data_IF_026666240851
#
_entry.id   IF_026666240851
#
_cell.length_a   1.000
_cell.length_b   1.000
_cell.length_c   1.000
_cell.angle_alpha   90.00
_cell.angle_beta   90.00
_cell.angle_gamma   90.00
#
_symmetry.space_group_name_H-M   'P 1'
#
loop_
_entity.id
_entity.type
_entity.pdbx_description
1 polymer ?
#
# COMPACT_ATOMS: atom_id res chain seq x y z
N UNK A 1 -4.64 56.38 84.37
CA UNK A 1 -3.82 56.39 83.24
C UNK A 1 -3.41 55.83 82.25
N UNK A 2 -4.96 55.49 81.35
CA UNK A 2 -4.82 54.93 80.58
C UNK A 2 -3.95 55.45 79.03
N UNK A 3 -3.49 54.38 78.29
CA UNK A 3 -2.76 54.35 77.45
C UNK A 3 -2.96 52.72 76.90
N UNK A 4 -4.48 52.55 76.13
CA UNK A 4 -4.14 51.58 75.11
C UNK A 4 -3.90 52.09 73.80
N UNK A 5 -2.76 51.30 73.56
CA UNK A 5 -2.12 51.10 72.35
C UNK A 5 -2.78 50.43 71.42
N UNK A 6 -2.69 51.38 70.29
CA UNK A 6 -4.13 50.82 69.26
C UNK A 6 -3.06 49.38 68.22
N UNK A 7 -3.56 48.04 68.64
CA UNK A 7 -3.26 47.00 67.58
C UNK A 7 -3.20 47.45 65.96
N UNK A 8 -1.66 47.26 65.34
CA UNK A 8 -1.61 47.51 63.92
C UNK A 8 -2.18 46.47 62.99
N UNK A 9 -3.60 46.78 62.89
CA UNK A 9 -4.25 46.63 61.39
C UNK A 9 -3.74 46.96 60.12
N UNK A 10 -2.47 45.46 59.66
CA UNK A 10 -1.98 46.28 58.43
C UNK A 10 -0.98 44.85 58.25
N UNK A 11 -1.36 43.43 58.68
CA UNK A 11 -0.59 42.23 58.37
C UNK A 11 -1.64 41.44 57.88
N UNK A 12 -2.67 41.40 57.59
CA UNK A 12 -3.96 40.68 57.26
C UNK A 12 -4.54 40.87 56.31
N UNK A 13 -4.14 41.93 55.33
CA UNK A 13 -4.24 41.78 54.09
C UNK A 13 -3.54 41.68 53.28
N UNK A 14 -2.88 40.58 53.41
CA UNK A 14 -1.64 40.34 51.73
C UNK A 14 -1.94 38.54 51.24
N UNK A 15 -3.35 37.76 51.88
CA UNK A 15 -3.81 37.01 51.35
C UNK A 15 -4.88 36.75 50.85
N UNK A 16 -5.83 37.78 50.58
CA UNK A 16 -6.73 37.83 49.51
C UNK A 16 -7.15 38.19 48.27
N UNK A 17 -6.03 38.14 47.81
CA UNK A 17 -5.91 38.18 46.11
C UNK A 17 -4.73 37.51 45.55
N UNK A 18 -5.26 36.34 45.28
CA UNK A 18 -4.48 34.91 44.24
C UNK A 18 -5.52 34.43 43.92
N UNK A 19 -5.96 35.44 42.52
CA UNK A 19 -7.29 34.44 41.54
C UNK A 19 -7.01 33.73 40.53
N UNK A 20 -5.11 33.39 40.46
CA UNK A 20 -4.84 32.68 39.46
C UNK A 20 -4.75 31.38 39.90
N UNK A 21 -4.90 30.99 40.92
CA UNK A 21 -4.65 29.22 41.53
C UNK A 21 -6.08 28.68 40.66
N UNK A 22 -7.36 29.39 40.68
CA UNK A 22 -8.71 28.39 40.33
C UNK A 22 -8.67 28.55 38.66
N UNK A 23 -7.72 29.06 37.71
CA UNK A 23 -8.34 29.17 36.80
C UNK A 23 -6.89 28.31 35.74
N UNK A 24 -5.85 28.40 36.95
CA UNK A 24 -5.08 27.41 36.01
C UNK A 24 -5.53 25.72 36.43
N UNK A 25 -6.15 25.49 37.63
CA UNK A 25 -6.49 24.27 37.66
C UNK A 25 -7.41 23.63 36.64
N UNK A 26 -8.69 24.98 36.32
CA UNK A 26 -9.40 24.22 35.63
C UNK A 26 -9.04 23.99 34.24
N UNK A 27 -8.16 24.78 33.89
CA UNK A 27 -7.48 24.74 32.48
C UNK A 27 -6.78 23.14 32.54
N UNK A 28 -5.84 23.05 33.77
CA UNK A 28 -5.02 21.38 33.86
C UNK A 28 -6.31 20.52 33.73
N UNK A 29 -7.27 20.23 34.30
CA UNK A 29 -8.54 19.46 34.01
C UNK A 29 -9.01 19.19 32.70
N UNK A 30 -9.09 20.28 32.16
CA UNK A 30 -9.86 20.52 30.74
C UNK A 30 -8.69 19.95 29.81
N UNK A 31 -7.21 20.03 29.97
CA UNK A 31 -6.21 19.57 29.53
C UNK A 31 -6.28 18.04 29.62
N UNK A 32 -6.12 17.24 31.18
CA UNK A 32 -6.17 16.42 31.47
C UNK A 32 -7.30 15.32 30.30
N UNK A 33 -8.84 15.98 30.49
CA UNK A 33 -10.01 15.28 29.48
C UNK A 33 -9.44 14.98 28.20
N UNK A 34 -8.67 16.22 27.39
CA UNK A 34 -8.49 16.09 26.22
C UNK A 34 -7.78 15.26 26.10
N UNK A 35 -6.50 14.91 26.71
CA UNK A 35 -4.94 14.13 26.26
C UNK A 35 -6.05 13.07 26.84
N UNK A 36 -6.83 12.29 28.01
CA UNK A 36 -7.90 10.79 28.00
C UNK A 36 -8.67 10.54 26.79
N UNK A 37 -9.37 12.01 26.59
CA UNK A 37 -10.01 11.65 25.02
C UNK A 37 -8.94 10.89 24.00
N UNK A 38 -8.04 11.58 23.61
CA UNK A 38 -6.90 11.34 22.60
C UNK A 38 -6.19 9.91 22.59
N UNK A 39 -5.86 9.61 24.28
CA UNK A 39 -5.73 8.05 24.49
C UNK A 39 -6.59 7.14 23.79
N UNK A 40 -8.01 7.33 24.56
CA UNK A 40 -9.32 6.60 24.02
C UNK A 40 -9.35 6.65 21.96
N UNK A 41 -9.01 7.54 21.75
CA UNK A 41 -9.06 7.88 19.99
C UNK A 41 -7.82 6.92 19.46
N UNK A 42 -6.53 7.40 19.99
CA UNK A 42 -5.49 6.40 19.74
C UNK A 42 -5.82 4.86 19.86
N UNK A 43 -6.20 4.54 20.91
CA UNK A 43 -6.70 2.65 21.41
C UNK A 43 -7.46 2.32 19.92
N UNK A 44 -8.70 3.12 19.72
CA UNK A 44 -9.42 3.01 18.43
C UNK A 44 -8.87 2.61 17.56
N UNK A 45 -8.08 3.85 17.24
CA UNK A 45 -7.07 3.64 15.80
C UNK A 45 -6.86 2.59 15.83
N UNK A 46 -5.85 1.80 16.40
CA UNK A 46 -4.85 0.91 16.56
C UNK A 46 -6.04 -0.31 16.68
N UNK A 47 -6.78 -0.60 17.34
CA UNK A 47 -7.93 -1.69 17.17
C UNK A 47 -8.20 -1.49 15.65
N UNK A 48 -8.40 -0.60 15.04
CA UNK A 48 -8.60 -0.03 13.36
C UNK A 48 -7.89 -1.15 12.83
N UNK A 49 -6.54 -0.91 12.71
CA UNK A 49 -5.16 -0.76 12.18
C UNK A 49 -5.23 -2.82 12.55
N UNK A 50 -5.59 -2.91 13.76
CA UNK A 50 -5.33 -4.38 13.72
C UNK A 50 -6.23 -5.20 12.61
N UNK A 51 -7.57 -4.95 12.69
CA UNK A 51 -9.05 -5.29 12.18
C UNK A 51 -8.45 -5.41 10.28
N UNK A 52 -7.83 -3.99 10.14
CA UNK A 52 -7.68 -4.16 8.74
C UNK A 52 -6.87 -5.04 8.30
N UNK A 53 -5.34 -5.01 9.16
CA UNK A 53 -4.07 -6.06 9.07
C UNK A 53 -5.11 -7.26 8.80
N UNK A 54 -5.94 -8.30 9.70
CA UNK A 54 -6.53 -9.11 9.68
C UNK A 54 -7.29 -9.09 8.45
N UNK A 55 -8.15 -8.49 8.28
CA UNK A 55 -9.00 -8.18 6.98
C UNK A 55 -7.94 -8.80 5.29
N UNK A 56 -7.00 -7.78 5.24
CA UNK A 56 -5.92 -7.83 4.71
C UNK A 56 -5.08 -9.73 4.37
N UNK A 57 -4.76 -10.08 5.29
CA UNK A 57 -4.24 -11.34 5.43
C UNK A 57 -5.37 -12.45 5.44
N UNK A 58 -6.68 -12.19 5.49
CA UNK A 58 -7.91 -13.11 4.84
C UNK A 58 -7.70 -12.74 3.77
N UNK A 59 -8.12 -12.13 2.73
CA UNK A 59 -8.43 -11.43 1.25
C UNK A 59 -6.88 -12.53 0.74
N UNK A 60 -5.80 -11.63 0.87
CA UNK A 60 -4.50 -12.29 0.47
C UNK A 60 -4.83 -14.31 0.53
N UNK A 61 -5.54 -14.78 1.63
CA UNK A 61 -5.75 -16.14 1.58
C UNK A 61 -6.49 -16.20 0.66
N UNK A 62 -7.82 -15.78 0.43
CA UNK A 62 -8.52 -15.82 -0.57
C UNK A 62 -8.33 -15.44 -2.08
N UNK A 63 -7.95 -14.76 -2.29
CA UNK A 63 -6.76 -14.82 -3.83
C UNK A 63 -6.26 -16.05 -4.09
N UNK A 64 -5.08 -16.43 -3.36
CA UNK A 64 -4.37 -17.56 -3.41
C UNK A 64 -5.10 -18.80 -3.46
N UNK A 65 -6.23 -19.28 -2.74
CA UNK A 65 -7.38 -20.06 -2.72
C UNK A 65 -8.29 -20.17 -4.01
N UNK A 66 -8.44 -18.90 -5.14
CA UNK A 66 -8.91 -18.47 -5.77
C UNK A 66 -7.92 -19.01 -7.07
N UNK A 67 -6.86 -18.90 -6.43
CA UNK A 67 -5.92 -18.65 -7.98
C UNK A 67 -5.57 -20.20 -8.35
N UNK A 68 -5.21 -21.04 -7.01
CA UNK A 68 -5.30 -23.17 -7.17
C UNK A 68 -6.09 -23.38 -7.63
N UNK A 69 -7.66 -22.32 -7.30
CA UNK A 69 -8.42 -23.53 -7.96
C UNK A 69 -9.02 -23.25 -9.34
N UNK A 70 -8.44 -22.04 -9.80
CA UNK A 70 -8.21 -21.80 -11.19
C UNK A 70 -7.18 -22.78 -11.40
N UNK A 71 -6.16 -23.00 -11.24
CA UNK A 71 -4.99 -23.92 -11.83
C UNK A 71 -5.90 -25.91 -11.47
N UNK A 72 -6.50 -25.65 -10.73
CA UNK A 72 -7.00 -26.80 -9.99
C UNK A 72 -8.64 -28.05 -10.46
N UNK A 73 -9.14 -26.42 -11.57
CA UNK A 73 -10.24 -27.09 -12.45
C UNK A 73 -10.31 -27.76 -14.29
N UNK A 74 -9.04 -28.53 -14.16
CA UNK A 74 -9.36 -29.10 -15.05
C UNK A 74 -8.48 -30.66 -14.97
N UNK A 75 -9.07 -31.11 -13.81
CA UNK A 75 -8.30 -32.52 -13.62
C UNK A 75 -10.32 -33.21 -13.78
N UNK A 76 -11.03 -33.49 -14.65
CA UNK A 76 -12.12 -34.47 -14.94
C UNK A 76 -11.81 -35.07 -16.28
N UNK A 77 -11.09 -35.44 -17.01
CA UNK A 77 -11.61 -36.68 -18.01
C UNK A 77 -11.66 -35.86 -19.16
N UNK A 78 -10.53 -35.18 -19.54
CA UNK A 78 -10.28 -34.93 -21.48
C UNK A 78 -8.74 -34.78 -21.34
N UNK A 79 -8.46 -35.75 -22.46
CA UNK A 79 -7.30 -35.95 -22.72
C UNK A 79 -6.67 -34.91 -23.00
N UNK A 80 -5.35 -35.05 -22.26
CA UNK A 80 -4.12 -33.48 -22.19
C UNK A 80 -4.20 -33.11 -23.56
N UNK A 81 -4.85 -31.24 -23.06
CA UNK A 81 -4.50 -30.66 -24.18
C UNK A 81 -2.49 -30.48 -24.12
N UNK A 82 -2.09 -31.60 -25.07
CA UNK A 82 -0.49 -31.43 -25.54
C UNK A 82 -0.73 -30.18 -25.72
N UNK A 83 0.37 -29.05 -24.60
CA UNK A 83 0.83 -27.96 -24.80
C UNK A 83 0.97 -27.33 -26.28
N UNK A 84 -0.20 -26.79 -27.22
CA UNK A 84 -0.08 -26.60 -28.10
C UNK A 84 1.60 -26.04 -28.36
N UNK A 85 2.38 -26.94 -29.43
CA UNK A 85 3.80 -26.72 -29.59
C UNK A 85 3.71 -25.42 -30.39
N UNK A 86 4.40 -24.15 -29.54
CA UNK A 86 4.87 -23.35 -29.72
C UNK A 86 5.13 -23.15 -31.28
N UNK A 87 4.44 -23.15 -32.05
CA UNK A 87 4.31 -23.20 -33.99
C UNK A 87 4.07 -21.96 -34.12
N UNK A 88 5.26 -21.39 -34.24
CA UNK A 88 5.17 -20.37 -34.70
C UNK A 88 4.47 -19.42 -36.20
N UNK A 89 3.53 -19.22 -36.79
CA UNK A 89 2.73 -18.88 -37.52
C UNK A 89 3.13 -18.78 -38.48
N UNK A 90 4.08 -18.05 -38.66
CA UNK A 90 5.07 -17.45 -40.06
C UNK A 90 6.17 -18.46 -40.46
N UNK A 91 6.69 -19.44 -39.56
CA UNK A 91 7.78 -20.22 -40.03
C UNK A 91 7.67 -21.43 -39.18
N UNK A 92 6.46 -21.78 -38.62
CA UNK A 92 6.49 -23.35 -38.10
C UNK A 92 7.68 -23.95 -37.50
N UNK A 93 8.29 -23.28 -36.62
CA UNK A 93 9.29 -23.11 -35.70
C UNK A 93 8.85 -23.10 -34.79
N UNK A 94 9.44 -24.01 -33.58
CA UNK A 94 9.77 -23.73 -32.33
C UNK A 94 9.61 -22.40 -31.15
N UNK A 95 8.91 -21.25 -31.46
CA UNK A 95 9.41 -20.05 -30.70
C UNK A 95 8.02 -19.35 -30.65
N UNK A 96 8.00 -18.39 -29.51
CA UNK A 96 6.82 -17.52 -29.50
C UNK A 96 6.88 -16.36 -30.94
N UNK A 97 5.95 -16.10 -31.22
CA UNK A 97 5.51 -14.86 -32.59
C UNK A 97 6.70 -13.92 -32.35
N UNK A 98 6.49 -13.00 -30.98
CA UNK A 98 7.13 -12.12 -30.89
C UNK A 98 8.62 -12.60 -30.66
N UNK A 99 9.44 -13.66 -31.29
CA UNK A 99 10.65 -13.65 -31.32
C UNK A 99 10.94 -14.34 -32.63
N UNK A 100 9.84 -14.41 -33.32
CA UNK A 100 10.24 -14.46 -34.59
C UNK A 100 11.30 -13.75 -35.82
N UNK A 101 11.49 -14.51 -36.14
CA UNK A 101 13.03 -13.57 -37.24
C UNK A 101 12.52 -13.22 -38.43
N UNK A 102 10.93 -13.95 -38.91
CA UNK A 102 10.56 -13.87 -40.17
C UNK A 102 9.29 -12.59 -39.93
N UNK A 103 9.17 -12.57 -38.93
CA UNK A 103 7.86 -11.36 -38.23
C UNK A 103 9.02 -10.21 -38.62
N UNK A 104 8.22 -9.03 -38.70
CA UNK A 104 8.83 -7.68 -39.21
C UNK A 104 8.35 -7.23 -37.58
N UNK A 105 9.28 -6.04 -37.21
CA UNK A 105 9.15 -5.47 -36.09
C UNK A 105 7.45 -4.95 -35.33
N UNK A 106 6.86 -4.76 -36.41
CA UNK A 106 5.38 -4.25 -36.09
C UNK A 106 4.90 -5.44 -35.28
N UNK A 107 4.86 -6.89 -36.05
CA UNK A 107 3.78 -7.64 -35.84
C UNK A 107 4.74 -8.28 -34.66
N UNK A 108 5.59 -8.33 -34.36
CA UNK A 108 6.51 -9.14 -33.07
C UNK A 108 6.44 -8.08 -32.07
N UNK A 109 5.95 -6.69 -32.22
CA UNK A 109 5.10 -5.69 -31.16
C UNK A 109 3.96 -5.89 -30.65
N UNK A 110 3.38 -6.10 -32.05
CA UNK A 110 2.07 -6.61 -31.65
C UNK A 110 1.61 -8.12 -30.76
N UNK A 111 2.09 -8.86 -30.50
CA UNK A 111 1.89 -10.04 -30.34
C UNK A 111 2.95 -10.18 -29.03
N UNK A 112 4.00 -9.54 -28.65
CA UNK A 112 4.79 -9.58 -27.40
C UNK A 112 3.44 -8.66 -26.31
N UNK A 113 2.87 -7.62 -27.06
CA UNK A 113 1.59 -6.87 -26.66
C UNK A 113 0.61 -7.74 -26.49
N UNK A 114 -0.03 -8.54 -27.21
CA UNK A 114 -0.85 -9.38 -26.84
C UNK A 114 -0.89 -10.43 -25.62
N UNK A 115 0.29 -11.17 -25.76
CA UNK A 115 1.22 -12.15 -24.72
C UNK A 115 1.51 -11.28 -23.63
N UNK A 116 0.75 -10.29 -23.22
CA UNK A 116 1.55 -9.29 -22.11
C UNK A 116 2.72 -9.70 -21.87
N UNK A 117 3.77 -9.57 -22.80
CA UNK A 117 5.28 -9.71 -22.23
C UNK A 117 6.23 -8.24 -22.18
N UNK A 118 7.16 -8.30 -21.06
CA UNK A 118 7.68 -6.85 -21.46
C UNK A 118 8.52 -6.67 -22.84
N UNK A 119 8.35 -5.42 -23.25
CA UNK A 119 8.36 -5.74 -24.66
C UNK A 119 10.25 -5.35 -24.47
N UNK A 120 10.86 -5.02 -23.52
CA UNK A 120 12.14 -5.01 -23.18
C UNK A 120 13.14 -6.27 -23.13
N UNK A 121 12.46 -7.40 -22.47
CA UNK A 121 13.47 -8.28 -21.75
C UNK A 121 12.54 -9.69 -22.70
N UNK A 122 11.06 -9.74 -23.00
CA UNK A 122 10.32 -10.67 -23.48
C UNK A 122 9.97 -11.73 -22.27
N UNK A 123 10.20 -11.27 -21.35
CA UNK A 123 9.81 -11.90 -19.69
C UNK A 123 8.53 -11.17 -19.52
N UNK A 124 8.08 -12.48 -18.83
CA UNK A 124 6.40 -11.64 -17.84
C UNK A 124 6.73 -11.40 -16.45
N UNK A 125 6.54 -10.26 -16.49
CA UNK A 125 6.39 -9.97 -15.01
C UNK A 125 5.26 -8.79 -14.41
N UNK A 126 5.02 -9.22 -12.91
CA UNK A 126 4.18 -7.68 -12.85
C UNK A 126 4.36 -6.57 -13.46
N UNK A 127 3.59 -4.99 -13.64
CA UNK A 127 4.56 -4.04 -14.21
C UNK A 127 3.30 -3.37 -15.45
N UNK A 128 3.73 -1.94 -15.26
CA UNK A 128 2.72 -1.53 -16.73
C UNK A 128 3.92 -1.24 -17.95
N UNK A 129 4.64 -2.11 -18.78
CA UNK A 129 5.28 -1.80 -19.59
C UNK A 129 4.81 -1.66 -20.74
N UNK A 130 3.48 -0.95 -20.94
CA UNK A 130 2.61 -0.02 -21.63
C UNK A 130 3.12 1.47 -21.47
N UNK A 131 3.66 2.06 -20.97
CA UNK A 131 4.57 3.39 -20.64
C UNK A 131 5.87 3.70 -20.09
N UNK A 132 5.99 2.92 -18.83
CA UNK A 132 7.80 3.25 -18.30
C UNK A 132 8.30 2.87 -19.72
N UNK A 133 9.60 3.92 -19.23
CA UNK A 133 10.79 4.32 -21.02
C UNK A 133 11.96 2.99 -19.91
N UNK A 134 11.82 2.40 -19.36
CA UNK A 134 12.52 1.31 -18.68
C UNK A 134 12.01 0.30 -18.20
N UNK A 135 12.56 -0.97 -17.96
CA UNK A 135 11.76 -2.48 -17.28
C UNK A 135 12.28 -2.44 -16.03
N UNK A 136 11.59 -2.17 -15.23
CA UNK A 136 12.45 -2.10 -13.61
C UNK A 136 13.15 -3.12 -13.25
N UNK A 137 12.98 -4.69 -13.43
CA UNK A 137 13.64 -6.14 -13.87
C UNK A 137 15.24 -6.06 -14.56
N UNK A 138 14.73 -4.95 -15.77
CA UNK A 138 16.09 -5.63 -16.49
C UNK A 138 16.43 -3.98 -16.05
N UNK A 139 16.37 -2.96 -16.52
CA UNK A 139 16.99 -1.78 -15.89
C UNK A 139 17.10 -1.51 -16.83
N UNK A 140 17.19 -1.84 -18.64
CA UNK A 140 17.57 -1.06 -19.59
C UNK A 140 16.22 -0.12 -20.26
N UNK A 141 16.72 0.57 -20.74
CA UNK A 141 15.73 1.61 -21.97
C UNK A 141 15.04 0.44 -22.63
N UNK A 142 14.28 0.50 -22.75
CA UNK A 142 13.56 -0.10 -24.11
C UNK A 142 14.32 -0.30 -25.55
N UNK A 143 15.33 -1.49 -25.31
CA UNK A 143 15.87 -1.35 -26.58
C UNK A 143 14.73 -1.87 -27.45
N UNK A 144 15.51 -0.90 -28.80
CA UNK A 144 14.62 -1.01 -30.03
C UNK A 144 14.37 -2.13 -30.38
N UNK A 145 14.25 -3.59 -30.40
CA UNK A 145 14.07 -4.57 -30.97
C UNK A 145 12.93 -4.95 -32.06
N UNK A 146 11.69 -3.89 -31.88
CA UNK A 146 10.44 -3.70 -32.31
C UNK A 146 10.67 -2.35 -33.10
N UNK A 147 11.41 -1.61 -32.90
CA UNK A 147 11.92 -0.36 -33.90
C UNK A 147 12.79 -0.33 -35.11
N UNK A 148 12.41 -0.37 -36.28
CA UNK A 148 13.18 -0.27 -37.54
C UNK A 148 13.99 0.74 -37.27
#
# INVERSE_FOLDING_TARGET
MEETRPASVDEEILLENIPEHNNTAKALDELASKVQSLVQAIASLESGIHAVISGQRQLISGVNILNTKQGSTETLGIVSPKKPRLSCPKCQRNHHGYECKQSTPAERFQEAVKSGVCLNCNRPHPGSFKKAPACKKCAASHLTLYHC
#
